data_IF_111509362834
#
_entry.id   IF_111509362834
#
_cell.length_a   1.000
_cell.length_b   1.000
_cell.length_c   1.000
_cell.angle_alpha   90.00
_cell.angle_beta   90.00
_cell.angle_gamma   90.00
#
_symmetry.space_group_name_H-M   'P 1'
#
loop_
_entity.id
_entity.type
_entity.pdbx_description
1 polymer ?
#
# COMPACT_ATOMS: atom_id res chain seq x y z
N UNK A 1 -27.18 -4.63 -14.22
CA UNK A 1 -26.01 -5.67 -14.64
C UNK A 1 -25.05 -4.50 -14.91
N UNK A 2 -24.07 -3.93 -14.27
CA UNK A 2 -23.61 -3.29 -14.17
C UNK A 2 -21.61 -3.03 -14.63
N UNK A 3 -21.93 -2.41 -15.76
CA UNK A 3 -20.57 -2.65 -16.54
C UNK A 3 -19.66 -2.33 -16.26
N UNK A 4 -18.43 -2.52 -15.59
CA UNK A 4 -17.49 -2.39 -15.21
C UNK A 4 -16.83 -1.45 -15.95
N UNK A 5 -16.16 0.13 -16.08
CA UNK A 5 -15.62 0.72 -16.74
C UNK A 5 -14.49 1.01 -16.36
N UNK A 6 -13.84 0.01 -15.61
CA UNK A 6 -12.11 0.04 -15.45
C UNK A 6 -11.93 0.56 -16.97
N UNK A 7 -10.32 1.70 -17.42
CA UNK A 7 -9.98 2.18 -18.18
C UNK A 7 -9.22 0.61 -19.23
N UNK A 8 -9.74 -0.48 -19.07
CA UNK A 8 -9.13 -1.54 -19.34
C UNK A 8 -10.43 -2.40 -19.53
N UNK A 9 -10.34 -3.60 -20.48
CA UNK A 9 -11.35 -4.68 -20.98
C UNK A 9 -10.70 -5.87 -19.65
N UNK A 10 -11.61 -6.08 -19.36
CA UNK A 10 -11.47 -7.40 -18.52
C UNK A 10 -10.69 -8.86 -19.35
N UNK A 11 -9.38 -8.42 -18.39
CA UNK A 11 -8.51 -9.54 -19.72
C UNK A 11 -6.89 -8.80 -20.84
N UNK A 12 -7.33 -7.63 -20.51
CA UNK A 12 -6.47 -6.77 -21.53
C UNK A 12 -5.69 -6.16 -20.77
N UNK A 13 -4.23 -6.31 -20.79
CA UNK A 13 -3.29 -5.06 -20.65
C UNK A 13 -3.37 -3.89 -20.75
N UNK A 14 -3.93 -2.89 -20.58
CA UNK A 14 -4.17 -1.42 -20.82
C UNK A 14 -2.56 -0.53 -20.79
N UNK A 15 -2.04 -0.73 -22.25
CA UNK A 15 -0.41 -0.13 -22.51
C UNK A 15 -0.77 1.58 -22.59
N UNK A 16 -0.89 1.81 -21.54
CA UNK A 16 -1.48 3.44 -21.17
C UNK A 16 -0.12 4.05 -22.43
N UNK A 17 0.76 3.79 -21.77
CA UNK A 17 2.23 4.49 -22.50
C UNK A 17 3.22 3.51 -23.35
N UNK A 18 2.51 3.19 -24.81
CA UNK A 18 3.77 2.02 -25.63
C UNK A 18 5.65 2.99 -25.90
N UNK A 19 5.99 2.29 -25.90
CA UNK A 19 7.44 2.58 -25.62
C UNK A 19 8.41 3.62 -24.56
N UNK A 20 7.03 3.26 -23.21
CA UNK A 20 8.05 4.42 -22.16
C UNK A 20 9.38 3.89 -21.41
N UNK A 21 8.84 2.38 -21.78
CA UNK A 21 10.53 1.81 -21.29
C UNK A 21 11.75 2.03 -21.77
N UNK A 22 11.62 2.14 -23.20
CA UNK A 22 12.54 2.61 -24.25
C UNK A 22 13.12 3.63 -24.31
N UNK A 23 12.38 4.87 -24.20
CA UNK A 23 12.53 5.96 -23.61
C UNK A 23 13.23 6.58 -22.40
N UNK A 24 13.53 5.75 -21.43
CA UNK A 24 14.09 5.91 -20.30
C UNK A 24 15.56 5.83 -20.46
N UNK A 25 16.92 6.84 -20.45
CA UNK A 25 18.39 6.63 -20.33
C UNK A 25 18.18 5.50 -19.42
N UNK A 26 19.43 4.75 -19.89
CA UNK A 26 19.58 3.81 -19.05
C UNK A 26 20.47 4.33 -18.31
N UNK A 27 19.89 3.61 -16.35
CA UNK A 27 20.30 4.19 -15.11
C UNK A 27 22.05 4.11 -14.84
N UNK A 28 22.37 5.44 -14.77
CA UNK A 28 23.58 5.11 -14.88
C UNK A 28 24.64 4.82 -13.33
N UNK A 29 23.83 4.27 -12.46
CA UNK A 29 24.08 3.60 -11.34
C UNK A 29 23.46 2.57 -11.56
N UNK A 30 24.80 1.06 -11.44
CA UNK A 30 24.55 -0.27 -11.39
C UNK A 30 24.28 -0.61 -10.38
N UNK A 31 22.97 -1.76 -10.03
CA UNK A 31 22.42 -2.33 -8.93
C UNK A 31 23.43 -2.55 -7.85
N UNK A 32 23.45 -1.90 -6.96
CA UNK A 32 24.30 -2.57 -6.32
C UNK A 32 23.84 -4.00 -5.36
N UNK A 33 24.59 -4.23 -4.61
CA UNK A 33 24.42 -5.80 -3.59
C UNK A 33 23.37 -5.15 -2.26
N UNK A 34 23.41 -3.80 -2.22
CA UNK A 34 22.07 -3.53 -1.09
C UNK A 34 20.93 -3.43 -1.68
N UNK A 35 20.72 -3.00 -2.81
CA UNK A 35 19.23 -2.58 -3.72
C UNK A 35 18.96 -4.54 -4.29
N UNK A 36 19.49 -5.29 -4.50
CA UNK A 36 19.78 -6.25 -5.01
C UNK A 36 19.05 -7.04 -3.78
N UNK A 37 19.44 -6.97 -2.67
CA UNK A 37 19.46 -7.67 -1.11
C UNK A 37 17.62 -7.21 -0.98
N UNK A 38 17.70 -5.93 -0.95
CA UNK A 38 16.58 -5.12 -0.58
C UNK A 38 14.97 -5.56 -1.44
N UNK A 39 15.34 -5.83 -2.96
CA UNK A 39 14.32 -6.85 -4.12
C UNK A 39 14.30 -7.61 -3.64
N UNK A 40 15.03 -8.24 -3.24
CA UNK A 40 14.74 -10.11 -2.80
C UNK A 40 13.69 -10.08 -1.13
N UNK A 41 14.16 -9.22 -0.76
CA UNK A 41 13.36 -9.32 0.57
C UNK A 41 12.26 -8.80 0.33
N UNK A 42 11.75 -7.74 -0.47
CA UNK A 42 10.40 -7.32 -0.56
C UNK A 42 9.66 -8.03 -1.35
N UNK A 43 10.40 -8.87 -2.59
CA UNK A 43 9.68 -9.79 -3.07
C UNK A 43 9.04 -10.98 -2.99
N UNK A 44 9.88 -11.93 -1.61
CA UNK A 44 9.82 -12.14 -0.67
C UNK A 44 8.48 -12.35 0.39
N UNK A 45 8.50 -10.64 0.81
CA UNK A 45 7.07 -10.20 1.53
C UNK A 45 6.30 -10.29 1.19
N UNK A 46 5.86 -9.61 0.05
CA UNK A 46 4.98 -9.99 -1.24
C UNK A 46 5.11 -11.49 -1.29
N UNK A 47 5.15 -12.29 -1.90
CA UNK A 47 4.75 -13.48 -2.14
C UNK A 47 4.08 -14.09 -0.66
N UNK A 48 5.10 -13.91 0.53
CA UNK A 48 4.61 -14.78 1.57
C UNK A 48 2.96 -13.89 2.14
N UNK A 49 2.88 -12.17 1.59
CA UNK A 49 2.15 -11.63 2.49
C UNK A 49 0.55 -11.92 1.97
N UNK A 50 0.50 -12.75 -0.14
CA UNK A 50 0.02 -12.91 -0.63
C UNK A 50 -0.73 -14.51 -0.18
N UNK A 51 0.03 -15.36 0.36
CA UNK A 51 -0.37 -16.76 0.63
C UNK A 51 -0.55 -17.00 1.94
N UNK A 52 -0.40 -15.93 2.32
CA UNK A 52 -0.61 -16.10 4.04
C UNK A 52 -1.79 -15.57 4.63
N UNK A 53 -2.93 -16.64 5.25
CA UNK A 53 -4.56 -16.41 5.82
C UNK A 53 -4.72 -15.06 6.17
N UNK A 54 -5.80 -14.30 6.26
CA UNK A 54 -5.83 -12.87 6.08
C UNK A 54 -5.81 -12.93 7.71
N UNK A 55 -5.98 -13.49 8.79
CA UNK A 55 -5.89 -13.17 10.39
C UNK A 55 -3.98 -13.20 10.83
N UNK A 56 -3.55 -14.10 9.74
CA UNK A 56 -2.13 -14.24 10.32
C UNK A 56 -1.26 -13.15 9.87
N UNK A 57 -1.80 -12.43 8.35
CA UNK A 57 -1.03 -11.55 7.71
C UNK A 57 -1.47 -10.26 8.38
N UNK A 58 -2.53 -10.05 8.87
CA UNK A 58 -2.86 -8.54 9.76
C UNK A 58 -2.19 -8.86 11.11
N UNK A 59 -1.60 -10.01 12.17
CA UNK A 59 -1.25 -10.26 13.48
C UNK A 59 0.10 -9.56 13.08
N UNK A 60 0.61 -9.96 11.51
CA UNK A 60 1.70 -9.65 11.17
C UNK A 60 2.52 -8.27 11.26
N UNK A 61 1.10 -7.66 10.89
CA UNK A 61 1.20 -6.34 10.47
C UNK A 61 1.17 -5.63 11.75
N UNK A 62 0.22 -5.76 13.01
CA UNK A 62 0.24 -5.39 14.26
C UNK A 62 1.53 -5.36 14.70
N UNK A 63 2.30 -6.64 14.72
CA UNK A 63 3.69 -7.10 15.36
C UNK A 63 4.63 -6.15 14.87
N UNK A 64 4.47 -5.90 13.53
CA UNK A 64 5.43 -4.86 12.55
C UNK A 64 5.49 -3.41 12.71
N UNK A 65 4.14 -3.21 13.17
CA UNK A 65 3.62 -1.64 13.41
C UNK A 65 4.52 -1.50 15.06
N UNK A 66 3.88 -2.48 15.73
CA UNK A 66 5.05 -2.14 17.03
C UNK A 66 5.86 -2.16 16.93
N UNK A 67 6.76 -2.55 16.39
CA UNK A 67 8.02 -2.98 16.33
C UNK A 67 8.69 -1.91 15.66
N UNK A 68 8.27 -0.88 14.41
CA UNK A 68 9.12 0.52 13.63
C UNK A 68 8.72 1.09 14.78
N UNK A 69 7.26 1.25 15.16
CA UNK A 69 6.93 2.51 16.57
C UNK A 69 8.15 2.63 17.92
N UNK A 70 8.68 0.78 17.80
CA UNK A 70 9.90 1.38 18.94
C UNK A 70 10.85 1.42 18.85
N UNK A 71 11.21 1.05 17.40
CA UNK A 71 12.30 1.13 16.91
C UNK A 71 13.05 2.18 15.92
N UNK A 72 12.10 2.74 15.42
CA UNK A 72 12.41 3.41 14.54
C UNK A 72 11.99 5.38 14.88
N UNK A 73 12.93 5.79 15.41
CA UNK A 73 12.48 7.29 16.19
C UNK A 73 12.59 8.23 15.30
N UNK A 74 13.23 8.36 14.19
CA UNK A 74 13.69 9.40 13.05
C UNK A 74 12.17 9.25 12.35
N UNK A 75 12.02 8.19 12.30
CA UNK A 75 10.33 8.11 11.67
C UNK A 75 9.05 8.68 12.31
N UNK A 76 8.85 7.87 13.80
CA UNK A 76 8.08 8.27 14.72
C UNK A 76 8.31 10.07 15.34
N UNK A 77 9.43 9.99 14.64
CA UNK A 77 9.84 11.91 15.22
C UNK A 77 8.96 12.78 13.94
N UNK A 78 9.07 12.31 12.53
CA UNK A 78 8.27 12.65 11.68
C UNK A 78 7.19 12.41 11.34
N UNK A 79 6.45 11.24 11.67
CA UNK A 79 5.40 10.99 12.11
C UNK A 79 4.44 11.86 12.79
N UNK A 80 4.85 12.18 14.14
CA UNK A 80 4.36 12.73 15.53
C UNK A 80 4.11 14.92 14.73
N UNK A 81 5.48 14.95 14.07
CA UNK A 81 5.47 16.33 13.87
C UNK A 81 4.34 16.71 12.38
N UNK A 82 4.02 15.81 11.67
CA UNK A 82 3.00 15.75 10.47
C UNK A 82 1.33 15.80 11.16
N UNK A 83 1.27 14.64 11.76
CA UNK A 83 -0.04 14.66 13.12
C UNK A 83 0.19 15.70 14.05
N UNK A 84 0.84 16.52 14.82
CA UNK A 84 0.59 17.62 15.51
C UNK A 84 -0.33 18.84 14.78
N UNK A 85 -0.05 18.78 13.27
CA UNK A 85 -0.81 19.63 12.71
C UNK A 85 -1.85 19.72 12.46
N UNK A 86 -2.24 18.53 12.66
CA UNK A 86 -4.27 18.47 12.32
C UNK A 86 -4.56 17.61 13.81
N UNK A 87 -4.01 16.95 14.70
CA UNK A 87 -4.71 16.07 15.82
C UNK A 87 -4.14 17.34 16.90
N UNK A 88 -5.50 16.95 17.92
CA UNK A 88 -5.30 17.77 19.26
C UNK A 88 -4.28 17.03 20.22
N UNK A 89 -3.25 18.03 20.81
CA UNK A 89 -2.35 17.32 21.65
C UNK A 89 -2.88 15.98 22.65
N UNK A 90 -3.63 15.87 23.06
CA UNK A 90 -4.29 14.93 23.83
C UNK A 90 -4.40 13.74 23.41
N UNK A 91 -4.68 13.71 21.96
CA UNK A 91 -4.82 12.71 21.10
C UNK A 91 -3.99 12.15 20.47
N UNK A 92 -3.06 13.01 20.18
CA UNK A 92 -1.13 12.50 19.20
C UNK A 92 -0.64 11.87 19.18
N UNK A 93 -0.18 11.65 20.87
CA UNK A 93 0.20 9.42 21.02
C UNK A 93 -0.64 8.67 20.43
N UNK A 94 -1.80 8.40 20.64
CA UNK A 94 -2.29 7.45 20.46
C UNK A 94 -2.75 7.28 18.90
N UNK A 95 -2.99 8.47 18.49
CA UNK A 95 -2.97 8.91 16.49
C UNK A 95 -1.72 8.36 15.84
N UNK A 96 -0.26 8.76 16.73
CA UNK A 96 0.74 8.25 16.33
C UNK A 96 0.84 6.76 16.27
N UNK A 97 0.69 6.03 17.39
CA UNK A 97 0.65 4.60 17.30
C UNK A 97 -0.47 4.03 16.32
N UNK A 98 -1.91 4.74 16.36
CA UNK A 98 -2.78 4.08 15.52
C UNK A 98 -2.10 4.04 13.56
N UNK A 99 -0.97 5.71 13.74
CA UNK A 99 -0.95 5.49 12.27
C UNK A 99 0.56 4.33 11.75
N UNK A 100 0.77 3.76 12.84
CA UNK A 100 1.83 2.93 12.24
C UNK A 100 1.17 2.08 12.19
N UNK A 101 0.15 1.19 13.02
CA UNK A 101 -0.55 0.21 12.72
C UNK A 101 -1.30 -0.05 11.41
N UNK A 102 -2.18 1.06 11.16
CA UNK A 102 -2.56 1.56 9.57
C UNK A 102 -1.53 1.57 8.42
N UNK A 103 -0.04 1.96 8.70
CA UNK A 103 0.73 2.22 7.88
C UNK A 103 0.77 0.16 7.09
N UNK A 104 1.32 0.03 8.37
CA UNK A 104 1.80 -1.85 8.25
C UNK A 104 0.58 -2.42 7.78
N UNK A 105 -1.01 -2.47 7.90
CA UNK A 105 -2.17 -2.74 7.56
C UNK A 105 -2.30 -2.50 5.94
N UNK A 106 -1.41 -1.21 5.56
CA UNK A 106 -2.08 -0.58 4.25
C UNK A 106 -0.96 -1.96 3.34
N UNK A 107 0.31 -1.83 3.63
CA UNK A 107 1.58 -2.91 3.11
C UNK A 107 0.90 -3.62 2.75
N UNK A 108 0.24 -4.94 3.77
CA UNK A 108 -0.31 -6.41 3.56
C UNK A 108 -1.18 -5.87 2.62
N UNK A 109 -1.98 -4.99 2.81
CA UNK A 109 -3.57 -4.70 2.07
C UNK A 109 -2.68 -4.94 0.55
N UNK A 110 -1.89 -4.05 0.19
CA UNK A 110 -1.21 -3.62 -0.79
C UNK A 110 -0.65 -4.50 -1.76
N UNK A 111 -0.09 -5.45 -0.79
CA UNK A 111 0.81 -6.89 -1.26
C UNK A 111 -0.46 -7.68 -2.16
N UNK A 112 -1.40 -7.76 -0.88
CA UNK A 112 -2.29 -9.23 -1.45
C UNK A 112 -3.17 -8.64 -2.41
N UNK A 113 -3.33 -7.20 -2.53
CA UNK A 113 -4.71 -6.37 -3.91
C UNK A 113 -4.27 -6.99 -5.10
N UNK A 114 -2.92 -7.57 -5.20
CA UNK A 114 -2.63 -8.84 -6.48
C UNK A 114 -3.96 -9.64 -6.64
N UNK A 115 -4.38 -10.18 -6.13
CA UNK A 115 -5.73 -11.64 -5.19
C UNK A 115 -6.76 -11.33 -5.24
N UNK A 116 -6.84 -9.65 -4.49
CA UNK A 116 -8.41 -9.54 -4.33
C UNK A 116 -8.94 -9.34 -5.70
N UNK A 117 -9.78 -10.49 -5.37
CA UNK A 117 -10.95 -10.07 -7.12
C UNK A 117 -11.72 -9.07 -6.87
N UNK A 118 -12.50 -8.28 -8.13
CA UNK A 118 -13.41 -6.97 -8.04
C UNK A 118 -14.60 -7.26 -7.43
N UNK A 119 -15.23 -8.43 -7.33
CA UNK A 119 -16.20 -8.94 -6.66
C UNK A 119 -16.27 -8.70 -5.48
N UNK A 120 -14.94 -9.17 -4.31
CA UNK A 120 -14.33 -9.22 -3.08
C UNK A 120 -14.35 -7.88 -2.71
N UNK A 121 -13.65 -6.63 -3.85
CA UNK A 121 -13.67 -5.47 -3.39
C UNK A 121 -14.79 -4.81 -3.36
N UNK A 122 -15.77 -5.09 -4.49
CA UNK A 122 -17.23 -4.33 -4.07
C UNK A 122 -17.95 -4.94 -2.95
N UNK A 123 -17.80 -6.05 -2.43
CA UNK A 123 -18.25 -6.53 -1.31
C UNK A 123 -18.17 -6.41 -0.38
N UNK A 124 -16.39 -5.91 -0.44
CA UNK A 124 -15.91 -5.13 1.30
C UNK A 124 -15.92 -3.57 1.41
N UNK A 125 -16.19 -3.00 0.49
CA UNK A 125 -16.20 -1.55 0.19
C UNK A 125 -17.45 -0.55 -0.15
N UNK A 126 -17.42 0.23 0.62
CA UNK A 126 -18.57 1.37 0.16
C UNK A 126 -17.98 2.50 -0.57
N UNK A 127 -18.64 2.89 -1.03
CA UNK A 127 -18.40 4.60 -2.00
C UNK A 127 -19.52 5.45 -2.08
N UNK A 128 -18.99 6.63 -1.73
CA UNK A 128 -20.09 7.96 -2.08
C UNK A 128 -19.31 8.92 -2.76
N UNK A 129 -19.79 9.63 -2.92
CA UNK A 129 -19.56 11.01 -4.29
C UNK A 129 -19.32 10.19 -5.30
N UNK A 130 -19.67 9.00 -6.43
CA UNK A 130 -19.44 8.41 -7.27
C UNK A 130 -20.56 9.16 -8.39
N UNK A 131 -21.68 9.63 -7.95
CA UNK A 131 -22.99 10.82 -8.48
C UNK A 131 -21.67 11.90 -9.20
N UNK A 132 -21.23 12.75 -8.72
CA UNK A 132 -20.62 13.52 -8.91
C UNK A 132 -19.61 13.36 -10.08
N UNK A 133 -19.42 11.98 -10.56
CA UNK A 133 -18.44 11.49 -11.74
C UNK A 133 -19.55 10.84 -12.70
N UNK A 134 -20.63 10.64 -12.23
CA UNK A 134 -21.71 10.15 -13.29
C UNK A 134 -22.25 11.40 -14.06
N UNK A 135 -22.21 12.35 -13.25
CA UNK A 135 -22.85 13.75 -14.19
C UNK A 135 -21.77 14.85 -14.44
N UNK A 136 -20.56 14.10 -15.46
CA UNK A 136 -19.33 14.84 -16.15
C UNK A 136 -19.29 14.06 -17.36
#
# INVERSE_FOLDING_TARGET
>A
MTTYRGSGHPGAAVERNPGAAQRLPPDPRPEGRRLRRIAIAWTALWEVARRLPEPLAYAGADLAARAQHRLASATRARVRANLARVVAPESLDTTVKAAFRSYARYWVEAFRAADISPADIDRRTTTAGFEHLDAA
#
